data_IF_956201582717
#
_entry.id   IF_956201582717
#
_cell.length_a   1.000
_cell.length_b   1.000
_cell.length_c   1.000
_cell.angle_alpha   90.00
_cell.angle_beta   90.00
_cell.angle_gamma   90.00
#
_symmetry.space_group_name_H-M   'P 1'
#
loop_
_entity.id
_entity.type
_entity.pdbx_description
1 polymer ?
#
# COMPACT_ATOMS: atom_id res chain seq x y z
N UNK A 1 -15.95 -37.56 15.62
CA UNK A 1 -15.09 -37.14 14.85
C UNK A 1 -14.85 -35.72 14.18
N UNK A 2 -14.25 -35.39 13.84
CA UNK A 2 -14.29 -33.92 14.05
C UNK A 2 -13.24 -33.84 12.46
N UNK A 3 -14.06 -34.26 11.56
CA UNK A 3 -13.07 -34.17 9.95
C UNK A 3 -13.30 -32.45 9.70
N UNK A 4 -11.81 -32.20 10.31
CA UNK A 4 -11.25 -31.00 10.08
C UNK A 4 -11.15 -30.64 8.45
N UNK A 5 -12.70 -29.33 7.65
CA UNK A 5 -12.43 -29.50 6.49
C UNK A 5 -11.16 -29.17 5.99
N UNK A 6 -10.50 -29.43 4.38
CA UNK A 6 -9.35 -29.40 3.88
C UNK A 6 -9.00 -28.06 4.12
N UNK A 7 -8.32 -27.27 4.60
CA UNK A 7 -7.39 -25.79 4.53
C UNK A 7 -7.46 -25.58 3.33
N UNK A 8 -7.43 -24.54 2.38
CA UNK A 8 -6.83 -24.60 0.88
C UNK A 8 -5.40 -24.01 0.88
N UNK A 9 -4.81 -24.45 -0.14
CA UNK A 9 -3.61 -24.05 0.18
C UNK A 9 -2.83 -22.57 -0.08
N UNK A 10 -1.75 -22.51 -0.21
CA UNK A 10 -1.41 -20.39 -0.26
C UNK A 10 -1.58 -20.50 -2.32
N UNK A 11 -1.47 -21.25 -2.48
CA UNK A 11 -1.93 -21.64 -3.95
C UNK A 11 -3.16 -21.25 -4.93
N UNK A 12 -4.02 -21.92 -4.10
CA UNK A 12 -6.06 -21.80 -4.38
C UNK A 12 -6.14 -20.82 -4.00
N UNK A 13 -6.24 -20.52 -2.48
CA UNK A 13 -6.64 -19.19 -2.30
C UNK A 13 -5.89 -17.97 -2.70
N UNK A 14 -4.62 -18.02 -3.17
CA UNK A 14 -4.63 -16.94 -4.69
C UNK A 14 -5.48 -16.79 -5.88
N UNK A 15 -5.23 -18.13 -6.32
CA UNK A 15 -6.28 -18.27 -7.89
C UNK A 15 -7.15 -17.97 -7.23
N UNK A 16 -8.50 -18.14 -6.40
CA UNK A 16 -9.59 -17.82 -5.56
C UNK A 16 -9.60 -16.45 -5.89
N UNK A 17 -8.98 -15.91 -4.81
CA UNK A 17 -8.78 -14.70 -4.56
C UNK A 17 -8.84 -13.62 -5.68
N UNK A 18 -7.76 -13.65 -6.58
CA UNK A 18 -7.43 -12.85 -7.96
C UNK A 18 -8.82 -13.44 -9.09
N UNK A 19 -9.22 -14.46 -8.83
CA UNK A 19 -10.58 -14.62 -9.70
C UNK A 19 -11.86 -13.77 -9.17
N UNK A 20 -11.81 -13.75 -7.87
CA UNK A 20 -13.09 -12.63 -6.89
C UNK A 20 -12.54 -11.68 -7.75
N UNK A 21 -11.08 -10.99 -7.41
CA UNK A 21 -11.22 -9.44 -7.89
C UNK A 21 -11.26 -9.10 -9.52
N UNK A 22 -11.14 -10.16 -10.04
CA UNK A 22 -10.50 -9.80 -11.23
C UNK A 22 -12.64 -9.42 -11.93
N UNK A 23 -13.29 -10.39 -10.99
CA UNK A 23 -14.87 -10.14 -11.37
C UNK A 23 -15.25 -8.80 -10.72
N UNK A 24 -14.84 -7.78 -9.97
CA UNK A 24 -14.95 -6.54 -10.08
C UNK A 24 -15.29 -5.71 -11.17
N UNK A 25 -16.41 -5.27 -11.61
CA UNK A 25 -17.01 -4.36 -12.38
C UNK A 25 -15.61 -2.76 -12.30
N UNK A 26 -15.47 -2.19 -13.06
CA UNK A 26 -14.43 -0.71 -13.51
C UNK A 26 -15.29 0.22 -12.31
N UNK A 27 -16.24 0.49 -12.31
CA UNK A 27 -16.80 0.93 -11.44
C UNK A 27 -16.81 0.76 -9.83
N UNK A 28 -17.19 -0.53 -9.60
CA UNK A 28 -16.68 -0.98 -8.31
C UNK A 28 -15.29 -0.83 -7.78
N UNK A 29 -14.41 -1.38 -8.26
CA UNK A 29 -13.19 -1.53 -8.31
C UNK A 29 -12.50 0.32 -8.12
N UNK A 30 -12.98 1.19 -8.82
CA UNK A 30 -12.78 3.00 -8.59
C UNK A 30 -13.57 3.26 -7.04
N UNK A 31 -14.61 2.71 -7.14
CA UNK A 31 -15.39 3.28 -5.64
C UNK A 31 -14.76 2.80 -4.63
N UNK A 32 -14.41 1.31 -4.60
CA UNK A 32 -13.73 0.66 -3.45
C UNK A 32 -12.05 1.51 -2.99
N UNK A 33 -11.55 1.31 -3.99
CA UNK A 33 -10.06 2.16 -4.26
C UNK A 33 -10.12 3.87 -3.50
N UNK A 34 -11.37 4.40 -3.87
CA UNK A 34 -11.16 5.84 -3.45
C UNK A 34 -12.03 5.63 -1.63
N UNK A 35 -12.62 4.69 -1.29
CA UNK A 35 -13.09 4.64 -0.01
C UNK A 35 -12.35 4.41 1.11
N UNK A 36 -11.10 3.34 0.24
CA UNK A 36 -9.82 2.81 1.26
C UNK A 36 -8.91 4.04 1.13
N UNK A 37 -8.39 5.06 0.04
CA UNK A 37 -7.90 6.18 -0.05
C UNK A 37 -8.34 6.77 0.75
N UNK A 38 -9.78 7.54 1.28
CA UNK A 38 -10.19 8.32 1.72
C UNK A 38 -10.05 7.77 3.60
N UNK A 39 -10.36 6.79 3.82
CA UNK A 39 -9.75 5.62 4.77
C UNK A 39 -7.90 5.94 5.42
N UNK A 40 -7.47 5.57 4.52
CA UNK A 40 -5.79 6.01 4.74
C UNK A 40 -5.64 7.78 4.87
N UNK A 41 -6.03 8.42 4.36
CA UNK A 41 -5.99 10.20 3.91
C UNK A 41 -5.99 10.36 5.37
N UNK A 42 -7.55 9.63 6.02
CA UNK A 42 -7.88 10.53 7.57
C UNK A 42 -7.24 9.59 8.58
N UNK A 43 -6.58 9.13 8.56
CA UNK A 43 -5.96 8.27 9.49
C UNK A 43 -4.48 8.95 9.79
N UNK A 44 -4.65 8.95 11.35
CA UNK A 44 -3.20 9.72 11.84
C UNK A 44 -2.14 8.86 11.60
N UNK A 45 -2.07 7.94 11.54
CA UNK A 45 -0.49 7.31 10.73
C UNK A 45 -0.28 7.89 9.05
N UNK A 46 -1.13 7.90 8.69
CA UNK A 46 -1.10 8.54 7.18
C UNK A 46 -0.44 9.97 6.87
N UNK A 47 -1.34 11.15 8.05
CA UNK A 47 -1.12 12.56 8.16
C UNK A 47 -0.14 12.89 8.60
N UNK A 48 0.38 11.69 9.65
CA UNK A 48 1.74 12.46 10.50
C UNK A 48 2.85 11.84 9.39
N UNK A 49 2.62 10.69 8.93
CA UNK A 49 3.96 10.35 7.96
C UNK A 49 4.19 11.16 6.78
N UNK A 50 5.39 11.39 6.99
CA UNK A 50 6.32 12.49 5.90
C UNK A 50 7.03 11.60 4.62
N UNK A 51 7.55 10.56 4.88
CA UNK A 51 7.96 9.71 3.60
C UNK A 51 7.49 8.00 3.81
N UNK A 52 6.44 7.79 2.74
CA UNK A 52 5.79 7.13 2.43
C UNK A 52 6.16 5.86 1.13
N UNK A 53 6.36 4.88 1.28
CA UNK A 53 6.56 3.52 0.33
C UNK A 53 4.70 2.92 -0.30
N UNK A 54 4.58 3.20 -1.12
CA UNK A 54 3.54 2.77 -1.97
C UNK A 54 3.74 1.80 -3.15
N UNK A 55 3.04 1.45 -3.92
CA UNK A 55 3.05 0.54 -5.27
C UNK A 55 2.51 1.34 -6.15
N UNK A 56 2.69 1.35 -7.87
CA UNK A 56 1.99 1.22 -8.38
C UNK A 56 1.02 -0.27 -8.79
N UNK A 57 -0.43 0.30 -8.52
CA UNK A 57 -1.51 -0.58 -8.57
C UNK A 57 -1.48 -1.44 -10.03
N UNK A 58 -1.71 -3.06 -9.84
CA UNK A 58 -1.73 -3.89 -11.23
C UNK A 58 -3.08 -5.53 -10.57
N UNK A 59 -2.82 -5.61 -11.55
CA UNK A 59 -4.22 -6.99 -11.40
C UNK A 59 -5.25 -6.32 -10.37
N UNK A 60 -6.36 -5.13 -10.71
CA UNK A 60 -7.00 -4.83 -10.12
C UNK A 60 -6.85 -4.34 -8.48
N UNK A 61 -5.59 -4.42 -8.38
CA UNK A 61 -5.62 -3.81 -7.05
C UNK A 61 -5.69 -2.46 -6.24
N UNK A 62 -5.96 -2.19 -5.19
CA UNK A 62 -6.63 -0.66 -4.49
C UNK A 62 -5.71 0.04 -5.29
N UNK A 63 -6.21 0.68 -6.18
CA UNK A 63 -5.64 1.97 -6.60
C UNK A 63 -5.25 3.47 -5.45
N UNK A 64 -4.18 3.54 -5.74
CA UNK A 64 -3.23 4.30 -4.59
C UNK A 64 -3.48 6.12 -4.93
N UNK A 65 -3.63 6.45 -6.29
CA UNK A 65 -3.00 6.98 -7.10
C UNK A 65 -3.81 8.37 -6.62
N UNK A 66 -4.65 8.25 -6.08
CA UNK A 66 -5.69 9.37 -4.82
C UNK A 66 -5.09 9.98 -3.98
N UNK A 67 -4.05 9.22 -3.51
CA UNK A 67 -3.18 9.58 -2.19
C UNK A 67 -2.17 10.86 -2.59
N UNK A 68 -1.38 10.13 -4.35
CA UNK A 68 0.21 11.41 -4.65
C UNK A 68 -0.60 11.88 -5.43
N UNK A 69 -1.61 11.81 -5.90
CA UNK A 69 -2.16 12.79 -7.29
C UNK A 69 -2.94 13.95 -6.46
N UNK A 70 -3.39 13.77 -5.14
CA UNK A 70 -4.42 15.15 -4.47
C UNK A 70 -2.96 16.07 -4.14
N UNK A 71 -2.18 15.98 -4.20
CA UNK A 71 -1.40 16.81 -3.24
C UNK A 71 -0.80 18.11 -4.45
N UNK A 72 -1.01 17.45 -5.97
CA UNK A 72 -0.62 18.45 -6.92
C UNK A 72 -1.77 19.09 -7.13
N UNK A 73 -2.77 18.78 -6.80
CA UNK A 73 -3.43 20.15 -6.79
C UNK A 73 -3.95 21.07 -6.53
N UNK A 74 -3.28 20.68 -4.81
CA UNK A 74 -3.87 21.83 -3.45
C UNK A 74 -2.19 22.46 -3.75
N UNK A 75 -1.52 22.57 -4.05
CA UNK A 75 0.03 23.28 -4.45
C UNK A 75 -0.44 23.79 -5.51
N UNK A 76 -1.06 23.71 -6.91
CA UNK A 76 -1.22 24.63 -7.87
C UNK A 76 -2.54 25.51 -7.54
N UNK A 77 -3.31 25.06 -6.49
CA UNK A 77 -4.72 26.38 -6.24
C UNK A 77 -4.25 27.32 -5.19
N UNK A 78 -3.14 27.01 -4.76
CA UNK A 78 -2.20 27.90 -3.61
C UNK A 78 -1.37 29.15 -4.32
N UNK A 79 -1.18 28.58 -6.02
CA UNK A 79 -0.24 29.22 -6.18
C UNK A 79 -1.40 30.19 -7.81
N UNK A 80 -2.21 30.00 -7.59
CA UNK A 80 -3.25 31.13 -8.15
C UNK A 80 -4.53 31.90 -7.71
N UNK A 81 -3.84 31.87 -6.48
CA UNK A 81 -5.04 32.27 -5.73
C UNK A 81 -3.77 33.70 -4.96
N UNK A 82 -3.69 35.07 -6.46
CA UNK A 82 -3.29 36.73 -5.98
C UNK A 82 -4.73 36.50 -5.33
N UNK A 83 -4.58 37.84 -4.25
CA UNK A 83 -5.95 38.78 -4.04
C UNK A 83 -7.50 37.73 -3.79
N UNK A 84 -6.75 37.38 -2.32
CA UNK A 84 -8.64 37.61 -1.23
C UNK A 84 -8.18 37.69 0.23
N UNK A 85 -7.87 38.48 0.52
CA UNK A 85 -7.64 38.60 2.15
C UNK A 85 -9.39 38.45 2.85
N UNK A 86 -9.14 37.33 3.39
CA UNK A 86 -9.89 37.19 4.43
C UNK A 86 -9.75 35.41 5.31
N UNK A 87 -9.42 35.84 6.28
CA UNK A 87 -9.01 35.25 7.71
C UNK A 87 -9.72 33.56 7.65
N UNK A 88 -8.72 32.58 7.21
CA UNK A 88 -9.40 31.27 7.14
C UNK A 88 -8.38 30.65 8.47
N UNK A 89 -8.79 29.84 9.55
CA UNK A 89 -8.68 29.60 10.98
C UNK A 89 -7.40 28.83 10.86
N UNK A 90 -6.29 28.98 10.98
CA UNK A 90 -5.56 28.06 11.37
C UNK A 90 -4.66 27.02 10.27
N UNK A 91 -4.37 27.42 9.07
CA UNK A 91 -3.69 26.59 7.80
C UNK A 91 -2.23 26.37 8.38
N UNK A 92 -2.08 25.29 8.91
CA UNK A 92 -0.92 24.15 8.27
C UNK A 92 -1.39 23.58 7.43
N UNK A 93 -0.35 24.65 6.46
CA UNK A 93 -0.02 23.88 5.21
C UNK A 93 0.34 22.40 5.13
N UNK A 94 -0.34 21.87 4.62
CA UNK A 94 0.47 19.97 4.88
C UNK A 94 1.45 19.82 3.74
N UNK A 95 2.47 19.93 4.74
CA UNK A 95 3.94 18.95 4.13
C UNK A 95 3.37 18.33 3.25
N UNK A 96 4.58 18.78 1.79
CA UNK A 96 4.20 17.51 1.13
C UNK A 96 4.91 16.02 1.14
N UNK A 97 4.54 15.06 0.93
CA UNK A 97 4.48 13.75 1.51
C UNK A 97 5.92 13.13 0.23
N UNK A 98 6.79 12.85 0.79
CA UNK A 98 7.90 12.64 -0.08
C UNK A 98 7.41 10.51 -0.35
N UNK A 99 7.07 10.27 -1.55
CA UNK A 99 6.75 9.27 -2.04
C UNK A 99 7.57 8.27 -2.62
N UNK A 100 8.05 6.92 -2.17
CA UNK A 100 8.73 6.02 -2.68
C UNK A 100 7.96 4.57 -3.15
N UNK A 101 8.20 4.56 -4.68
CA UNK A 101 7.69 3.53 -5.02
C UNK A 101 9.29 2.20 -5.48
N UNK A 102 8.69 0.65 -5.45
CA UNK A 102 9.56 -0.35 -5.46
C UNK A 102 10.02 -0.39 -7.31
N UNK A 103 11.18 -0.78 -6.98
CA UNK A 103 11.92 -1.17 -8.48
C UNK A 103 11.75 -2.85 -8.39
N UNK A 104 11.91 -3.74 -8.95
CA UNK A 104 12.19 -5.28 -8.40
C UNK A 104 14.21 -4.99 -9.47
N UNK A 105 15.29 -5.61 -8.28
CA UNK A 105 16.35 -5.64 -8.94
C UNK A 105 16.94 -6.72 -8.51
N UNK A 106 16.84 -8.08 -9.24
CA UNK A 106 17.69 -9.44 -8.76
C UNK A 106 16.08 -10.49 -7.79
N UNK A 107 16.77 -10.32 -6.89
CA UNK A 107 15.51 -10.91 -5.62
C UNK A 107 14.88 -9.63 -4.58
N UNK A 108 15.17 -8.35 -4.96
CA UNK A 108 15.34 -7.39 -3.78
C UNK A 108 14.09 -6.16 -4.66
N UNK A 109 13.79 -5.62 -3.07
CA UNK A 109 13.21 -3.92 -3.82
C UNK A 109 14.05 -2.91 -3.35
N UNK A 110 14.23 -2.53 -4.62
CA UNK A 110 14.95 -0.69 -4.72
C UNK A 110 13.79 0.25 -4.39
N UNK A 111 13.61 1.22 -3.03
CA UNK A 111 13.07 2.16 -3.31
C UNK A 111 13.39 3.32 -3.62
N UNK A 112 12.94 3.92 -4.90
CA UNK A 112 12.96 5.11 -5.57
C UNK A 112 11.78 6.24 -5.03
N UNK A 113 12.68 7.52 -4.89
CA UNK A 113 11.01 8.72 -5.30
C UNK A 113 10.77 8.92 -6.22
N UNK A 114 9.57 9.12 -6.42
CA UNK A 114 8.86 9.38 -7.86
C UNK A 114 7.62 10.12 -7.51
N UNK A 115 7.09 11.47 -7.76
CA UNK A 115 6.15 12.23 -8.02
C UNK A 115 4.97 12.42 -9.51
N UNK A 116 4.04 12.67 -9.17
CA UNK A 116 3.10 12.66 -10.23
C UNK A 116 3.92 13.48 -11.44
N UNK A 117 3.83 13.33 -12.66
CA UNK A 117 4.74 14.05 -14.12
C UNK A 117 6.31 13.10 -14.43
N UNK A 118 6.57 12.58 -13.47
CA UNK A 118 8.16 11.92 -13.30
C UNK A 118 7.94 10.14 -13.91
N UNK A 119 8.86 10.44 -15.35
CA UNK A 119 9.10 9.36 -15.86
C UNK A 119 8.85 7.98 -14.87
N UNK A 120 8.42 7.22 -15.65
CA UNK A 120 8.30 5.64 -15.99
C UNK A 120 8.29 4.90 -16.87
N UNK A 121 9.40 3.34 -16.68
CA UNK A 121 9.51 2.40 -16.93
C UNK A 121 8.69 1.02 -16.58
N UNK A 122 8.18 0.34 -17.72
CA UNK A 122 8.05 -1.31 -17.70
C UNK A 122 9.16 -1.79 -17.20
N UNK A 123 8.68 -1.98 -15.53
CA UNK A 123 10.29 -3.19 -15.02
C UNK A 123 9.58 -4.85 -15.03
N UNK A 124 9.94 -5.48 -14.24
CA UNK A 124 9.79 -6.89 -14.35
C UNK A 124 8.18 -7.12 -13.99
N UNK A 125 7.71 -8.16 -14.75
CA UNK A 125 6.22 -8.52 -14.25
C UNK A 125 4.91 -7.64 -14.96
N UNK A 126 6.03 -6.61 -15.91
CA UNK A 126 4.43 -5.98 -16.56
C UNK A 126 4.41 -4.96 -15.65
N UNK A 127 5.16 -4.53 -14.56
CA UNK A 127 4.12 -3.13 -13.08
C UNK A 127 5.21 -2.04 -13.58
N UNK A 128 4.80 -0.72 -13.33
CA UNK A 128 5.43 0.05 -13.79
C UNK A 128 6.56 0.40 -12.40
N UNK A 129 7.63 1.03 -12.89
CA UNK A 129 8.18 1.51 -12.00
C UNK A 129 8.91 2.69 -12.03
N UNK A 130 9.55 3.68 -11.24
CA UNK A 130 10.52 4.57 -11.78
C UNK A 130 11.83 4.55 -12.07
N UNK A 131 12.52 5.07 -12.67
CA UNK A 131 13.47 4.91 -14.19
C UNK A 131 14.72 4.68 -12.69
N UNK A 132 15.89 4.04 -13.36
CA UNK A 132 16.90 3.17 -12.10
C UNK A 132 17.85 4.27 -12.03
N UNK A 133 17.92 5.53 -13.06
CA UNK A 133 18.79 6.53 -12.41
C UNK A 133 18.04 7.55 -11.18
N UNK A 134 16.45 7.44 -10.86
CA UNK A 134 15.70 8.12 -9.77
C UNK A 134 16.27 8.12 -8.40
N UNK A 135 16.19 9.14 -7.79
CA UNK A 135 16.76 9.25 -6.73
C UNK A 135 16.27 8.02 -5.36
N UNK A 136 17.24 7.41 -4.69
CA UNK A 136 16.81 6.35 -3.99
C UNK A 136 16.09 7.18 -2.52
N UNK A 137 15.84 6.11 -1.68
CA UNK A 137 14.69 6.54 -0.13
C UNK A 137 15.60 5.66 0.49
N UNK A 138 16.20 6.08 1.16
CA UNK A 138 17.29 6.06 2.38
C UNK A 138 16.24 5.23 3.37
N UNK A 139 16.07 3.70 3.78
CA UNK A 139 14.83 3.03 5.20
C UNK A 139 14.75 3.83 6.30
N UNK A 140 15.87 4.90 6.81
CA UNK A 140 15.50 5.43 7.91
C UNK A 140 14.51 6.60 7.86
N UNK A 141 14.56 7.02 6.09
CA UNK A 141 13.88 8.14 6.30
C UNK A 141 12.19 7.40 6.35
N UNK A 142 11.62 6.48 6.14
CA UNK A 142 10.33 5.75 6.01
C UNK A 142 9.44 5.55 7.17
N UNK A 143 8.31 6.41 6.85
CA UNK A 143 7.68 6.47 7.93
C UNK A 143 6.49 5.53 8.58
N UNK A 144 6.01 4.80 6.79
CA UNK A 144 4.39 4.17 6.45
C UNK A 144 5.03 3.56 5.05
N UNK A 145 4.56 2.12 5.33
CA UNK A 145 4.67 1.34 4.11
C UNK A 145 3.48 1.02 3.99
N UNK A 146 2.71 1.45 2.53
CA UNK A 146 1.66 0.36 2.29
C UNK A 146 1.72 -0.97 1.32
N UNK A 147 1.54 -1.74 1.49
CA UNK A 147 2.04 -3.18 1.34
C UNK A 147 0.80 -3.69 0.42
N UNK A 148 0.91 -3.99 -0.78
CA UNK A 148 -0.14 -4.76 -1.69
C UNK A 148 -0.05 -6.19 -1.24
N UNK A 149 -1.36 -6.87 -1.60
CA UNK A 149 -1.55 -8.37 -1.36
C UNK A 149 -2.58 -8.56 -2.22
N UNK A 150 -2.22 -10.06 -2.27
CA UNK A 150 -3.39 -11.11 -2.81
C UNK A 150 -4.86 -10.81 -1.50
N UNK A 151 -4.22 -11.23 -1.10
CA UNK A 151 -5.45 -11.15 0.47
C UNK A 151 -4.40 -11.00 1.61
N UNK A 152 -5.19 -11.03 2.69
CA UNK A 152 -4.72 -10.84 4.24
C UNK A 152 -5.76 -11.31 5.37
N UNK A 153 -5.15 -11.49 6.16
CA UNK A 153 -5.95 -12.27 7.60
C UNK A 153 -6.05 -11.56 7.99
N UNK A 154 -6.76 -11.65 9.46
CA UNK A 154 -7.42 -10.80 10.69
C UNK A 154 -6.11 -10.69 11.65
N UNK A 155 -5.13 -11.43 11.43
CA UNK A 155 -3.84 -11.52 11.96
C UNK A 155 -2.85 -10.10 11.64
N UNK A 156 -3.12 -10.34 10.28
CA UNK A 156 -2.22 -9.12 9.51
C UNK A 156 -1.32 -10.01 8.77
N UNK A 157 -1.49 -11.10 8.79
CA UNK A 157 -0.57 -12.25 8.08
C UNK A 157 -1.38 -12.02 6.47
N UNK A 158 -0.20 -11.53 5.43
CA UNK A 158 -0.78 -11.27 3.96
C UNK A 158 0.06 -12.63 2.84
N UNK A 159 -0.76 -13.00 2.07
CA UNK A 159 -1.22 -13.44 1.12
C UNK A 159 -0.42 -12.44 -0.27
N UNK A 160 0.90 -12.96 -0.84
CA UNK A 160 1.35 -12.19 -1.92
C UNK A 160 1.32 -12.51 -2.94
N UNK A 161 1.97 -12.33 -4.39
CA UNK A 161 1.66 -13.32 -5.67
C UNK A 161 2.94 -14.12 -5.80
N UNK A 162 4.25 -14.97 -4.67
CA UNK A 162 4.94 -15.61 -4.72
C UNK A 162 6.06 -15.38 -4.91
N UNK A 163 6.24 -14.14 -5.28
CA UNK A 163 7.43 -13.92 -6.16
C UNK A 163 8.79 -13.44 -4.49
N UNK A 164 8.25 -13.46 -2.75
CA UNK A 164 8.63 -13.47 -1.81
C UNK A 164 9.60 -11.72 -1.33
N UNK A 165 9.22 -11.20 -2.54
CA UNK A 165 9.63 -9.83 -2.76
C UNK A 165 9.68 -9.23 -1.01
N UNK A 166 8.78 -8.75 -0.55
CA UNK A 166 8.52 -8.04 0.84
C UNK A 166 8.74 -8.98 1.82
N UNK A 167 8.81 -10.56 1.79
CA UNK A 167 8.57 -11.27 2.43
C UNK A 167 10.42 -11.15 3.06
N UNK A 168 11.29 -10.70 2.15
CA UNK A 168 12.85 -10.65 1.72
C UNK A 168 12.62 -9.72 2.45
N UNK A 169 12.35 -8.09 2.17
CA UNK A 169 12.75 -6.99 2.81
C UNK A 169 11.97 -7.03 4.43
N UNK A 170 11.00 -7.19 4.61
CA UNK A 170 10.35 -7.64 5.80
C UNK A 170 11.31 -8.13 6.94
N UNK A 171 11.95 -9.24 6.39
CA UNK A 171 13.01 -10.21 7.49
C UNK A 171 14.15 -9.39 7.69
N UNK A 172 14.46 -8.27 7.01
CA UNK A 172 15.82 -7.13 7.17
C UNK A 172 15.36 -6.45 8.71
N UNK A 173 16.43 -6.56 9.44
CA UNK A 173 16.32 -5.73 10.76
C UNK A 173 15.80 -4.24 10.67
N UNK A 174 16.26 -3.51 9.65
CA UNK A 174 16.39 -2.26 9.16
C UNK A 174 14.98 -1.94 8.99
N UNK A 175 14.02 -2.94 8.64
CA UNK A 175 12.14 -2.82 8.24
C UNK A 175 11.72 -3.23 9.52
N UNK A 176 11.72 -3.91 10.27
CA UNK A 176 10.94 -4.18 11.27
C UNK A 176 10.65 -3.82 12.39
N UNK A 177 11.11 -2.14 12.55
CA UNK A 177 10.28 -0.66 13.07
C UNK A 177 9.44 -0.19 12.54
N UNK A 178 9.12 0.10 11.28
CA UNK A 178 8.82 0.71 10.30
C UNK A 178 7.07 0.18 10.04
N UNK A 179 6.04 1.30 10.29
CA UNK A 179 4.91 0.93 10.60
C UNK A 179 4.09 0.33 8.72
N UNK A 180 3.52 -1.07 8.92
CA UNK A 180 3.32 -1.74 7.53
C UNK A 180 1.81 -1.80 7.28
N UNK A 181 1.08 -1.20 6.35
CA UNK A 181 -0.47 -1.46 6.35
C UNK A 181 -0.22 -2.32 5.09
N UNK A 182 -1.40 -3.72 5.23
CA UNK A 182 -1.99 -3.82 4.14
C UNK A 182 -2.92 -3.13 3.13
N UNK A 183 -2.78 -3.24 2.28
CA UNK A 183 -3.88 -2.54 1.48
C UNK A 183 -5.02 -3.35 0.23
N UNK A 184 -5.73 -3.89 1.16
CA UNK A 184 -6.90 -4.87 0.11
C UNK A 184 -7.90 -4.34 -0.40
N UNK A 185 -8.87 -5.26 -0.86
CA UNK A 185 -10.56 -4.80 -0.81
C UNK A 185 -10.88 -5.60 0.58
N UNK A 186 -12.11 -5.66 1.08
CA UNK A 186 -12.54 -6.52 2.38
C UNK A 186 -12.82 -8.17 1.66
N UNK A 187 -13.34 -7.92 0.58
CA UNK A 187 -13.44 -9.09 -0.19
C UNK A 187 -12.05 -9.99 0.03
N UNK A 188 -10.79 -9.90 0.38
CA UNK A 188 -9.39 -10.27 0.16
C UNK A 188 -9.09 -10.44 1.85
N UNK A 189 -10.40 -9.96 2.93
CA UNK A 189 -10.04 -9.75 4.04
C UNK A 189 -10.36 -11.49 4.92
N UNK A 190 -9.53 -12.47 5.27
CA UNK A 190 -9.74 -13.38 5.86
C UNK A 190 -9.88 -13.86 7.03
N UNK A 191 -10.70 -14.79 7.59
CA UNK A 191 -10.53 -14.78 9.25
C UNK A 191 -8.69 -15.45 9.06
N UNK A 192 -8.65 -16.41 8.31
CA UNK A 192 -7.06 -17.27 8.82
C UNK A 192 -6.31 -17.41 7.37
N UNK A 193 -5.23 -17.53 7.51
CA UNK A 193 -4.49 -17.64 6.31
C UNK A 193 -3.32 -18.81 6.48
N UNK A 194 -2.80 -19.74 5.90
CA UNK A 194 -1.77 -20.87 6.14
C UNK A 194 -0.43 -19.83 6.34
N UNK A 195 0.00 -19.54 7.49
CA UNK A 195 1.36 -19.44 7.18
C UNK A 195 2.75 -20.45 7.31
N UNK A 196 3.58 -19.53 6.89
CA UNK A 196 4.96 -20.38 7.20
C UNK A 196 5.71 -19.93 8.39
N UNK A 197 6.67 -20.15 8.73
CA UNK A 197 7.65 -19.75 9.54
C UNK A 197 8.59 -18.18 9.50
N UNK A 198 8.33 -18.18 7.98
CA UNK A 198 9.03 -16.82 7.60
C UNK A 198 8.03 -15.77 6.82
N UNK A 199 6.76 -16.18 7.12
CA UNK A 199 5.68 -15.09 6.86
C UNK A 199 5.78 -14.16 8.33
N UNK A 200 5.95 -13.00 8.10
CA UNK A 200 5.96 -11.68 9.12
C UNK A 200 4.29 -11.15 9.08
N UNK A 201 4.03 -10.80 10.20
CA UNK A 201 2.60 -9.90 9.96
C UNK A 201 2.81 -8.52 10.22
N UNK A 202 1.77 -8.17 9.59
CA UNK A 202 1.98 -6.61 9.37
C UNK A 202 1.26 -5.60 10.31
N UNK A 203 1.34 -4.54 10.59
CA UNK A 203 0.80 -3.38 11.67
C UNK A 203 -0.38 -3.04 11.01
N UNK A 204 -0.85 -3.21 10.20
CA UNK A 204 -2.75 -3.63 10.38
C UNK A 204 -2.71 -3.49 8.98
N UNK A 205 -4.16 -3.23 8.70
CA UNK A 205 -4.91 -3.72 7.52
C UNK A 205 -5.71 -2.55 7.08
N UNK A 206 -5.76 -1.95 5.58
CA UNK A 206 -7.01 -1.12 5.23
C UNK A 206 -8.07 -1.29 4.55
N UNK A 207 -8.84 -1.50 4.36
CA UNK A 207 -10.17 -1.86 3.34
C UNK A 207 -11.09 -0.94 3.15
N UNK A 208 -12.00 -0.73 2.47
CA UNK A 208 -13.29 0.06 1.88
C UNK A 208 -13.70 0.23 2.83
N UNK A 209 -13.67 -0.73 3.88
CA UNK A 209 -14.93 -0.88 5.00
C UNK A 209 -14.06 -0.16 6.20
N UNK A 210 -12.65 -0.02 6.42
CA UNK A 210 -11.95 0.17 7.67
C UNK A 210 -10.35 0.15 7.62
N UNK A 211 -10.03 1.35 8.75
CA UNK A 211 -8.66 0.69 9.20
C UNK A 211 -8.39 0.08 10.64
N UNK A 212 -7.70 -1.28 10.52
CA UNK A 212 -7.66 -1.80 11.52
C UNK A 212 -6.05 -1.92 12.60
N UNK A 213 -5.67 -1.79 13.20
CA UNK A 213 -4.34 -1.61 13.77
C UNK A 213 -4.11 -3.11 14.34
N UNK A 214 -3.14 -4.13 14.15
CA UNK A 214 -3.08 -5.27 14.69
C UNK A 214 -2.10 -4.91 15.80
N UNK A 215 -2.25 -4.94 17.13
CA UNK A 215 -1.61 -5.37 17.82
C UNK A 215 -0.34 -6.78 18.40
N UNK A 216 0.81 -5.84 17.81
CA UNK A 216 1.67 -7.38 17.69
C UNK A 216 1.91 -7.92 19.24
N UNK A 217 1.65 -9.16 20.31
CA UNK A 217 2.20 -9.22 21.06
C UNK A 217 3.37 -9.10 21.36
N UNK A 218 3.70 -8.05 21.97
CA UNK A 218 5.08 -8.36 22.45
C UNK A 218 5.79 -9.69 22.99
#
# INVERSE_FOLDING_TARGET
MNTAEPSLTKTELRKSLLNTRKSLSAQEWRQKSDRLCNRLQNSPLFTQAKTILAYFSCRQEPDLSPLFTSSVKEASCLLNSGDRQDACPTNTIPTPKKWGFPRCVGKELSWHIWQPGDALHTGAYGILEPLPDAPKIDYSEVDLILVPAVGCDVRGYRLGYGGGYYDRMLSLAEWESKVTIATIFELALLAQLPVDSWDKPLHGICTESGLKIIQQKS
#
